data_IF_419075535440
#
_entry.id   IF_419075535440
#
_cell.length_a   1.000
_cell.length_b   1.000
_cell.length_c   1.000
_cell.angle_alpha   90.00
_cell.angle_beta   90.00
_cell.angle_gamma   90.00
#
_symmetry.space_group_name_H-M   'P 1'
#
loop_
_entity.id
_entity.type
_entity.pdbx_description
1 polymer ?
#
# COMPACT_ATOMS: atom_id res chain seq x y z
N UNK A 1 46.83 19.87 -22.07
CA UNK A 1 46.42 18.86 -21.30
C UNK A 1 45.69 19.29 -20.06
N UNK A 2 44.02 19.41 -20.79
CA UNK A 2 42.93 19.77 -20.02
C UNK A 2 41.82 18.61 -19.94
N UNK A 3 41.86 17.79 -19.53
CA UNK A 3 41.12 16.53 -19.54
C UNK A 3 39.69 16.96 -18.56
N UNK A 4 39.25 16.82 -19.23
CA UNK A 4 37.22 17.56 -18.82
C UNK A 4 36.97 16.11 -18.77
N UNK A 5 36.71 16.18 -17.17
CA UNK A 5 36.22 14.88 -16.37
C UNK A 5 34.64 14.65 -17.19
N UNK A 6 34.63 13.76 -17.67
CA UNK A 6 33.00 13.78 -18.28
C UNK A 6 32.48 13.23 -17.45
N UNK A 7 31.54 14.15 -16.67
CA UNK A 7 30.53 13.86 -15.52
C UNK A 7 29.62 12.86 -15.87
N UNK A 8 30.04 12.01 -14.90
CA UNK A 8 29.07 10.76 -15.32
C UNK A 8 27.71 10.86 -15.17
N UNK A 9 26.57 10.95 -16.28
CA UNK A 9 25.12 11.53 -16.52
C UNK A 9 24.42 10.62 -15.41
N UNK A 10 23.34 11.15 -14.39
CA UNK A 10 22.86 11.09 -13.32
C UNK A 10 22.16 9.44 -14.22
N UNK A 11 22.10 8.32 -13.18
CA UNK A 11 21.32 7.33 -13.27
C UNK A 11 20.20 7.48 -13.66
N UNK A 12 19.94 7.14 -15.27
CA UNK A 12 18.67 6.96 -16.11
C UNK A 12 17.88 6.66 -15.38
N UNK A 13 16.82 8.00 -15.17
CA UNK A 13 15.86 8.35 -14.08
C UNK A 13 14.70 7.18 -14.61
N UNK A 14 14.54 6.54 -15.34
CA UNK A 14 14.01 5.52 -16.04
C UNK A 14 14.26 4.16 -15.01
N UNK A 15 15.55 3.68 -15.21
CA UNK A 15 16.17 2.46 -14.56
C UNK A 15 15.90 2.60 -12.75
N UNK A 16 15.81 3.62 -12.59
CA UNK A 16 15.41 4.00 -10.60
C UNK A 16 14.15 3.45 -10.54
N UNK A 17 13.01 4.03 -11.63
CA UNK A 17 11.77 3.70 -12.16
C UNK A 17 11.44 2.15 -12.00
N UNK A 18 11.87 1.35 -12.72
CA UNK A 18 11.65 0.17 -12.73
C UNK A 18 12.13 -0.47 -11.78
N UNK A 19 12.82 0.08 -11.08
CA UNK A 19 12.81 -0.83 -9.61
C UNK A 19 12.07 -0.42 -8.34
N UNK A 20 11.84 1.52 -8.42
CA UNK A 20 10.97 1.72 -7.32
C UNK A 20 9.48 0.79 -7.14
N UNK A 21 8.75 0.88 -8.26
CA UNK A 21 7.46 0.80 -8.45
C UNK A 21 7.57 -0.81 -7.96
N UNK A 22 7.96 -1.78 -8.69
CA UNK A 22 7.95 -3.41 -8.24
C UNK A 22 8.56 -3.28 -6.89
N UNK A 23 9.26 -2.48 -6.16
CA UNK A 23 9.54 -2.71 -5.01
C UNK A 23 8.43 -2.36 -3.98
N UNK A 24 7.84 -1.16 -4.19
CA UNK A 24 6.35 -0.77 -3.46
C UNK A 24 5.12 -1.37 -3.43
N UNK A 25 5.26 -1.90 -4.94
CA UNK A 25 3.78 -2.57 -5.30
C UNK A 25 3.88 -4.15 -4.51
N UNK A 26 5.28 -4.87 -4.26
CA UNK A 26 5.62 -6.80 -4.07
C UNK A 26 5.38 -5.94 -2.39
N UNK A 27 5.62 -4.82 -1.71
CA UNK A 27 5.52 -4.53 -0.46
C UNK A 27 4.28 -4.42 0.09
N UNK A 28 3.45 -3.35 -0.45
CA UNK A 28 2.19 -2.99 -0.53
C UNK A 28 1.49 -4.30 -0.86
N UNK A 29 1.90 -5.10 -1.41
CA UNK A 29 1.03 -6.39 -1.82
C UNK A 29 0.76 -7.57 -0.34
N UNK A 30 2.36 -7.28 0.28
CA UNK A 30 2.35 -8.44 1.06
C UNK A 30 2.18 -8.01 2.09
N UNK A 31 2.29 -6.47 2.57
CA UNK A 31 1.11 -6.19 3.51
C UNK A 31 -0.46 -6.78 3.35
N UNK A 32 -0.95 -6.33 2.64
CA UNK A 32 -2.44 -6.55 2.70
C UNK A 32 -2.34 -7.59 2.36
N UNK A 33 -1.91 -9.07 2.20
CA UNK A 33 -2.04 -10.09 1.94
C UNK A 33 -2.14 -11.26 3.34
N UNK A 34 -0.63 -10.45 4.24
CA UNK A 34 -0.65 -10.78 5.35
C UNK A 34 -1.40 -10.51 6.50
N UNK A 35 -1.96 -9.67 6.44
CA UNK A 35 -2.99 -8.94 7.68
C UNK A 35 -4.28 -8.38 6.71
N UNK A 36 -4.44 -8.96 6.00
CA UNK A 36 -5.95 -8.68 5.51
C UNK A 36 -6.96 -8.78 5.81
N UNK A 37 -7.31 -9.80 6.56
CA UNK A 37 -8.47 -10.19 7.71
C UNK A 37 -8.37 -9.12 8.52
N UNK A 38 -7.32 -8.42 9.35
CA UNK A 38 -7.41 -7.75 10.02
C UNK A 38 -7.43 -6.18 9.87
N UNK A 39 -7.04 -5.78 8.37
CA UNK A 39 -6.90 -4.72 7.68
C UNK A 39 -8.50 -4.65 7.18
N UNK A 40 -9.15 -5.41 6.96
CA UNK A 40 -10.97 -5.51 6.45
C UNK A 40 -11.72 -5.05 7.37
N UNK A 41 -11.72 -5.88 8.62
CA UNK A 41 -12.55 -5.10 10.05
C UNK A 41 -12.42 -3.89 10.67
N UNK A 42 -10.73 -3.35 9.91
CA UNK A 42 -10.78 -1.81 11.07
C UNK A 42 -10.98 -0.61 9.93
N UNK A 43 -11.35 0.50 10.16
CA UNK A 43 -11.20 1.94 9.77
C UNK A 43 -10.46 2.30 8.87
N UNK A 44 -10.50 2.92 7.49
CA UNK A 44 -9.81 3.10 6.74
C UNK A 44 -8.54 3.75 7.71
N UNK A 45 -8.39 4.51 7.92
CA UNK A 45 -7.87 5.51 9.12
C UNK A 45 -6.53 4.34 9.54
N UNK A 46 -7.40 3.71 10.16
CA UNK A 46 -6.01 2.41 11.14
C UNK A 46 -4.97 2.08 10.30
N UNK A 47 -4.44 2.24 8.45
CA UNK A 47 -3.28 2.39 7.78
C UNK A 47 -2.60 3.24 7.75
N UNK A 48 -3.00 4.45 8.38
CA UNK A 48 -1.93 5.80 8.42
C UNK A 48 -0.85 5.30 9.71
N UNK A 49 -1.05 5.15 10.61
CA UNK A 49 -0.46 4.82 11.79
C UNK A 49 0.47 3.59 11.50
N UNK A 50 -0.04 2.81 10.89
CA UNK A 50 1.06 1.57 10.64
C UNK A 50 2.17 2.37 9.46
N UNK A 51 1.51 2.73 8.68
CA UNK A 51 2.99 3.40 7.95
C UNK A 51 3.13 4.32 8.16
N UNK A 52 2.99 5.33 8.89
CA UNK A 52 3.88 6.33 9.84
C UNK A 52 4.87 6.18 11.12
N UNK A 53 4.32 4.81 11.51
CA UNK A 53 5.21 4.25 12.80
C UNK A 53 4.75 5.27 14.45
N UNK A 54 3.53 5.84 14.21
CA UNK A 54 3.02 6.56 15.38
C UNK A 54 2.01 6.59 15.06
N UNK A 55 1.03 6.25 16.21
CA UNK A 55 -0.71 6.41 16.86
C UNK A 55 -0.36 8.00 17.33
N UNK A 56 -1.70 8.86 17.27
CA UNK A 56 -2.29 9.80 18.02
C UNK A 56 -1.35 9.96 19.19
N UNK A 57 -1.56 8.62 20.01
CA UNK A 57 -1.20 8.12 21.65
C UNK A 57 0.01 7.64 21.47
N UNK A 58 0.84 8.00 20.73
CA UNK A 58 1.83 7.21 20.78
C UNK A 58 2.22 5.70 20.91
N UNK A 59 1.34 4.75 20.80
CA UNK A 59 1.16 3.85 20.96
C UNK A 59 0.45 3.01 19.15
N UNK A 60 1.37 1.55 19.12
CA UNK A 60 0.59 1.30 18.26
C UNK A 60 0.44 -0.13 18.19
N UNK A 61 -0.42 -0.89 18.02
CA UNK A 61 -0.93 -2.16 17.43
C UNK A 61 0.06 -2.92 17.33
N UNK A 62 -0.07 -4.29 17.62
CA UNK A 62 0.94 -5.14 17.07
C UNK A 62 0.92 -5.33 15.96
N UNK A 63 -0.10 -4.99 15.19
CA UNK A 63 -0.35 -5.34 13.72
C UNK A 63 0.38 -4.19 13.45
N UNK A 64 0.30 -2.84 13.55
CA UNK A 64 0.36 -1.72 12.84
C UNK A 64 2.12 -1.62 13.35
N UNK A 65 2.61 -2.20 13.91
CA UNK A 65 4.18 -2.10 14.01
C UNK A 65 4.55 -3.13 13.24
N UNK A 66 4.08 -4.66 13.14
CA UNK A 66 5.04 -5.10 11.97
C UNK A 66 4.65 -4.83 10.69
N UNK A 67 3.37 -4.23 10.58
CA UNK A 67 3.26 -3.44 9.04
C UNK A 67 4.51 -2.11 8.94
N UNK A 68 4.64 -1.78 9.77
CA UNK A 68 5.86 -0.44 10.04
C UNK A 68 7.09 -1.21 9.66
N UNK A 69 7.46 -2.13 10.29
CA UNK A 69 8.90 -3.35 10.64
C UNK A 69 8.75 -3.44 8.40
N UNK A 70 8.16 -3.90 7.98
CA UNK A 70 7.94 -4.10 6.53
C UNK A 70 8.12 -3.22 6.05
N UNK A 71 7.48 -1.63 6.00
CA UNK A 71 7.95 -0.66 5.38
C UNK A 71 8.84 -0.09 5.53
N UNK A 72 9.31 0.18 6.66
CA UNK A 72 10.82 0.89 7.01
C UNK A 72 12.27 0.97 6.47
N UNK A 73 12.50 -0.71 5.73
CA UNK A 73 13.65 -0.86 5.52
C UNK A 73 13.40 -0.94 3.52
N UNK A 74 12.40 -0.83 3.27
CA UNK A 74 11.98 -0.84 1.78
C UNK A 74 12.23 0.86 1.59
N UNK A 75 11.44 1.97 2.11
CA UNK A 75 11.90 3.10 2.23
C UNK A 75 13.16 3.42 2.43
N UNK A 76 13.92 3.05 3.13
CA UNK A 76 15.37 3.48 3.53
C UNK A 76 16.39 2.77 2.59
N UNK A 77 15.88 1.73 1.43
CA UNK A 77 16.50 1.20 0.12
C UNK A 77 16.22 1.96 -1.19
N UNK A 78 14.78 2.52 -1.01
CA UNK A 78 14.43 3.78 -2.01
C UNK A 78 15.61 5.03 -1.94
N UNK A 79 15.16 5.13 -0.97
CA UNK A 79 15.93 6.47 -0.20
C UNK A 79 17.50 6.34 -1.11
N UNK A 80 18.04 5.21 -0.49
CA UNK A 80 19.57 5.53 -1.00
C UNK A 80 19.94 5.08 -2.83
N UNK A 81 19.25 4.88 -3.55
CA UNK A 81 18.23 5.11 -4.91
C UNK A 81 18.76 6.38 -5.62
N UNK A 82 18.61 7.68 -4.32
CA UNK A 82 18.85 8.97 -4.95
C UNK A 82 20.31 9.16 -4.30
N UNK A 83 21.19 9.77 -5.13
CA UNK A 83 22.23 10.28 -4.73
C UNK A 83 22.12 11.48 -4.15
N UNK A 84 21.19 12.08 -2.81
CA UNK A 84 21.27 13.06 -2.56
C UNK A 84 22.63 14.48 -2.50
N UNK A 85 23.15 14.72 -3.54
CA UNK A 85 24.08 15.39 -3.70
C UNK A 85 24.72 17.15 -2.79
N UNK A 86 23.55 17.40 -2.32
CA UNK A 86 23.66 18.79 -1.48
C UNK A 86 22.04 19.08 -1.01
N UNK A 87 21.25 18.20 -0.26
CA UNK A 87 20.17 18.79 0.03
C UNK A 87 19.74 17.65 1.50
N UNK A 88 20.36 16.77 2.11
CA UNK A 88 20.32 15.35 3.10
C UNK A 88 19.92 15.62 4.09
N UNK A 89 18.59 16.35 3.41
CA UNK A 89 17.40 16.09 5.10
C UNK A 89 16.07 16.92 4.49
N UNK A 90 16.11 18.03 4.13
CA UNK A 90 14.77 18.49 3.51
C UNK A 90 14.14 17.35 1.89
N UNK A 91 15.10 17.55 0.99
CA UNK A 91 14.70 16.26 0.05
C UNK A 91 14.13 14.86 0.58
N UNK A 92 15.08 14.04 1.25
CA UNK A 92 15.26 12.92 1.47
C UNK A 92 13.46 12.87 2.37
N UNK A 93 13.34 13.82 3.54
CA UNK A 93 12.04 13.93 4.22
C UNK A 93 10.83 13.89 3.12
N UNK A 94 10.63 14.94 2.33
CA UNK A 94 9.98 15.29 1.46
C UNK A 94 9.83 13.69 0.74
N UNK A 95 10.68 13.10 0.05
CA UNK A 95 10.65 11.76 -0.37
C UNK A 95 9.85 11.03 0.19
N UNK A 96 10.35 10.91 1.85
CA UNK A 96 9.85 9.99 2.61
C UNK A 96 8.44 10.43 2.75
N UNK A 97 7.81 11.45 3.25
CA UNK A 97 6.50 11.55 3.12
C UNK A 97 5.40 10.91 1.76
N UNK A 98 6.46 11.33 0.62
CA UNK A 98 5.48 11.05 -0.32
C UNK A 98 5.71 9.21 -0.69
N UNK A 99 6.63 8.51 -0.40
CA UNK A 99 6.58 7.25 -0.64
C UNK A 99 5.51 6.71 0.96
N UNK A 100 5.42 7.34 1.95
CA UNK A 100 4.69 6.42 2.92
C UNK A 100 3.31 7.11 2.28
N UNK A 101 2.77 8.36 1.79
CA UNK A 101 1.60 8.73 1.57
C UNK A 101 1.19 7.52 0.52
N UNK A 102 2.31 7.05 -0.52
CA UNK A 102 1.88 6.42 -1.45
C UNK A 102 1.59 4.65 -1.02
N UNK A 103 2.19 4.01 0.24
CA UNK A 103 2.07 3.57 1.03
C UNK A 103 0.79 3.53 1.07
N UNK A 104 0.19 4.38 2.05
CA UNK A 104 -1.30 4.45 2.63
C UNK A 104 -2.09 4.27 1.46
N UNK A 105 -2.07 4.97 0.15
CA UNK A 105 -2.75 5.04 -0.57
C UNK A 105 -3.04 3.83 -1.20
N UNK A 106 -2.02 3.13 -1.78
CA UNK A 106 -2.15 1.67 -2.38
C UNK A 106 -2.58 0.38 -1.22
N UNK A 107 -2.22 0.66 -0.32
CA UNK A 107 -2.85 -0.25 0.53
C UNK A 107 -4.33 0.01 0.76
N UNK A 108 -4.82 1.16 1.14
CA UNK A 108 -5.98 1.65 1.14
C UNK A 108 -7.44 1.56 0.20
N UNK A 109 -6.25 1.48 -1.16
CA UNK A 109 -7.32 0.72 -2.56
C UNK A 109 -7.06 -0.71 -2.74
N UNK A 110 -6.81 -1.01 -1.96
CA UNK A 110 -6.94 -3.03 -1.84
C UNK A 110 -7.63 -3.14 -0.96
N UNK A 111 -7.76 -2.50 0.44
CA UNK A 111 -8.73 -2.60 1.43
C UNK A 111 -10.53 -2.45 0.81
N UNK A 112 -10.33 -1.08 -0.06
CA UNK A 112 -11.29 -1.04 -0.07
C UNK A 112 -12.14 -1.60 -1.55
N UNK A 113 -11.36 -1.89 -2.71
CA UNK A 113 -11.39 -2.61 -3.74
C UNK A 113 -11.62 -4.09 -2.79
N UNK A 114 -11.86 -4.32 -1.91
CA UNK A 114 -11.93 -5.96 -1.69
C UNK A 114 -13.28 -5.67 -1.04
N UNK A 115 -13.27 -4.87 0.04
CA UNK A 115 -14.89 -4.51 0.61
C UNK A 115 -15.83 -4.66 -0.63
N UNK A 116 -15.36 -3.73 -1.27
CA UNK A 116 -16.11 -3.20 -2.74
C UNK A 116 -16.60 -5.14 -3.49
N UNK A 117 -16.00 -5.75 -3.42
CA UNK A 117 -16.29 -6.76 -4.17
C UNK A 117 -16.69 -7.75 -3.20
N UNK A 118 -16.58 -8.11 -1.73
CA UNK A 118 -17.31 -8.80 -0.91
C UNK A 118 -18.73 -8.14 -0.73
N UNK A 119 -19.35 -6.97 -0.99
CA UNK A 119 -20.43 -6.60 -0.86
C UNK A 119 -21.39 -6.89 -1.63
N UNK A 120 -20.72 -6.53 -3.21
CA UNK A 120 -21.57 -7.09 -4.60
C UNK A 120 -21.62 -8.41 -4.63
N UNK A 121 -20.92 -9.36 -3.88
CA UNK A 121 -21.07 -10.63 -3.65
C UNK A 121 -22.25 -11.06 -2.64
N UNK A 122 -22.43 -10.16 -1.59
CA UNK A 122 -23.50 -10.49 -0.65
C UNK A 122 -24.92 -10.19 -1.55
N UNK A 123 -24.24 -9.03 -2.29
CA UNK A 123 -25.99 -8.19 -3.15
C UNK A 123 -26.14 -9.56 -3.90
N UNK A 124 -25.59 -9.86 -4.66
CA UNK A 124 -26.03 -10.88 -5.90
C UNK A 124 -26.73 -11.84 -4.57
N UNK A 125 -26.13 -12.70 -3.77
CA UNK A 125 -26.65 -13.84 -3.15
C UNK A 125 -28.22 -13.49 -2.55
N UNK A 126 -28.02 -12.21 -2.32
CA UNK A 126 -29.54 -11.76 -1.57
C UNK A 126 -30.58 -11.78 -2.38
N UNK A 127 -30.21 -10.84 -3.46
CA UNK A 127 -30.95 -11.09 -5.00
C UNK A 127 -31.72 -12.42 -5.38
N UNK A 128 -30.54 -13.50 -5.16
CA UNK A 128 -30.86 -14.76 -5.71
C UNK A 128 -31.90 -15.53 -4.91
N UNK A 129 -31.42 -15.16 -3.49
CA UNK A 129 -32.40 -15.74 -2.49
C UNK A 129 -33.70 -14.98 -2.13
N UNK A 130 -33.99 -13.89 -2.92
CA UNK A 130 -35.22 -13.32 -2.74
C UNK A 130 -36.15 -13.76 -4.19
N UNK A 131 -35.71 -13.94 -5.45
CA UNK A 131 -35.96 -14.70 -6.37
C UNK A 131 -36.54 -16.28 -5.80
N UNK A 132 -35.46 -17.38 -5.17
CA UNK A 132 -36.09 -18.22 -5.33
C UNK A 132 -37.10 -18.45 -4.30
N UNK A 133 -37.18 -17.31 -3.14
CA UNK A 133 -38.31 -17.35 -1.92
C UNK A 133 -39.79 -16.90 -2.73
N UNK A 134 -39.79 -16.41 -4.11
CA UNK A 134 -40.86 -16.23 -4.60
C UNK A 134 -41.47 -17.02 -5.48
N UNK A 135 -40.20 -17.74 -6.25
CA UNK A 135 -40.51 -18.49 -6.88
C UNK A 135 -42.00 -19.99 -6.49
N UNK A 136 -43.34 -19.79 -7.07
CA UNK A 136 -43.32 -20.58 -6.80
C UNK A 136 -43.43 -21.97 -7.51
N UNK A 137 -43.74 -23.51 -6.25
CA UNK A 137 -43.53 -24.71 -6.90
C UNK A 137 -44.19 -24.75 -8.47
N UNK A 138 -43.44 -24.87 -8.94
CA UNK A 138 -44.35 -26.38 -10.39
C UNK A 138 -44.12 -27.30 -9.70
N UNK A 139 -45.52 -27.76 -9.48
CA UNK A 139 -45.53 -29.19 -8.73
C UNK A 139 -46.99 -29.51 -9.00
N UNK A 140 -47.57 -30.28 -10.09
CA UNK A 140 -48.58 -30.72 -9.91
C UNK A 140 -48.09 -32.42 -10.00
N UNK A 141 -47.84 -33.10 -9.01
CA UNK A 141 -48.29 -34.70 -8.46
C UNK A 141 -49.39 -35.38 -8.74
#
# INVERSE_FOLDING_TARGET
NGMIKKKKAPKDLTEISKIIAPLIDKTANDIFRTHCKVLLEKPITYIVPAIWGRDVNGNLSLTQAKINDKVVPVMEKILRLFEFKNSKGKQEFALEYLLRGLFVAKITFMIELMKNIDSKAIAAEKASHEILSKARPIGNA
#
